data_IF_654763275566
#
_entry.id   IF_654763275566
#
_cell.length_a   1.000
_cell.length_b   1.000
_cell.length_c   1.000
_cell.angle_alpha   90.00
_cell.angle_beta   90.00
_cell.angle_gamma   90.00
#
_symmetry.space_group_name_H-M   'P 1'
#
loop_
_entity.id
_entity.type
_entity.pdbx_description
1 polymer ?
#
# COMPACT_ATOMS: atom_id res chain seq x y z
N UNK A 1 46.03 -10.02 -24.88
CA UNK A 1 45.53 -10.13 -23.31
C UNK A 1 44.49 -9.95 -23.12
N UNK A 2 43.10 -10.10 -23.32
CA UNK A 2 41.68 -9.17 -22.48
C UNK A 2 41.65 -9.61 -21.18
N UNK A 3 41.99 -8.24 -19.94
CA UNK A 3 41.79 -8.10 -19.09
C UNK A 3 40.04 -8.25 -19.06
N UNK A 4 39.36 -9.49 -18.10
CA UNK A 4 38.41 -9.44 -17.97
C UNK A 4 37.81 -8.23 -17.04
N UNK A 5 37.55 -7.33 -16.95
CA UNK A 5 36.53 -6.43 -15.83
C UNK A 5 35.40 -7.00 -15.33
N UNK A 6 35.62 -8.22 -13.80
CA UNK A 6 34.41 -8.74 -13.12
C UNK A 6 33.76 -7.95 -12.96
N UNK A 7 32.57 -7.05 -13.26
CA UNK A 7 31.64 -7.12 -12.62
C UNK A 7 31.22 -7.16 -11.62
N UNK A 8 31.49 -6.70 -10.38
CA UNK A 8 31.03 -7.61 -9.11
C UNK A 8 29.68 -6.46 -8.89
N UNK A 9 28.80 -6.96 -8.85
CA UNK A 9 27.38 -7.12 -8.37
C UNK A 9 27.82 -6.69 -7.09
N UNK A 10 27.32 -5.75 -6.45
CA UNK A 10 26.98 -5.60 -4.79
C UNK A 10 25.95 -6.29 -4.47
N UNK A 11 25.93 -7.64 -3.51
CA UNK A 11 25.35 -8.88 -2.72
C UNK A 11 25.06 -7.68 -1.88
N UNK A 12 23.76 -6.64 -2.37
CA UNK A 12 23.77 -5.57 -1.08
C UNK A 12 22.43 -6.71 -0.51
N UNK A 13 22.47 -7.21 0.57
CA UNK A 13 21.34 -7.43 2.24
C UNK A 13 20.54 -6.49 2.41
N UNK A 14 19.99 -5.76 1.30
CA UNK A 14 19.50 -4.71 1.68
C UNK A 14 18.30 -5.18 1.75
N UNK A 15 17.54 -4.89 3.02
CA UNK A 15 15.97 -5.02 3.48
C UNK A 15 15.14 -4.73 1.88
N UNK A 16 13.53 -4.93 1.52
CA UNK A 16 12.92 -5.00 1.16
C UNK A 16 12.10 -3.26 2.01
N UNK A 17 11.93 -2.52 0.92
CA UNK A 17 11.30 -1.34 1.67
C UNK A 17 10.11 -1.38 1.26
N UNK A 18 9.29 -1.16 1.69
CA UNK A 18 7.92 -0.73 1.63
C UNK A 18 7.22 0.59 1.87
N UNK A 19 6.52 1.09 1.14
CA UNK A 19 5.13 2.29 1.78
C UNK A 19 4.10 1.89 1.90
N UNK A 20 3.38 2.21 2.76
CA UNK A 20 1.27 2.10 2.05
C UNK A 20 1.19 3.36 2.27
N UNK A 21 -0.19 4.00 1.52
CA UNK A 21 -0.40 5.45 1.41
C UNK A 21 -2.10 5.20 0.99
N UNK A 22 -2.98 5.59 1.85
CA UNK A 22 -4.70 6.42 1.08
C UNK A 22 -4.02 7.61 0.62
N UNK A 23 -4.19 8.11 -0.47
CA UNK A 23 -3.57 9.03 -1.04
C UNK A 23 -4.83 9.71 -1.08
N UNK A 24 -6.02 9.41 -0.68
CA UNK A 24 -7.22 10.77 -0.65
C UNK A 24 -7.45 11.31 -1.96
N UNK A 25 -7.48 10.20 -3.04
CA UNK A 25 -8.02 10.66 -4.20
C UNK A 25 -6.87 11.53 -5.19
N UNK A 26 -5.90 11.62 -4.59
CA UNK A 26 -4.85 12.52 -4.92
C UNK A 26 -4.95 14.39 -4.72
N UNK A 27 -5.70 14.20 -3.75
CA UNK A 27 -5.91 15.85 -2.90
C UNK A 27 -5.22 16.11 -2.20
N UNK A 28 -4.94 17.44 -1.30
CA UNK A 28 -4.82 17.88 -0.48
C UNK A 28 -5.43 17.48 1.13
N UNK A 29 -5.37 17.50 2.19
CA UNK A 29 -6.30 17.36 3.59
C UNK A 29 -7.41 18.02 3.21
N UNK A 30 -7.13 19.32 3.07
CA UNK A 30 -8.55 20.41 2.59
C UNK A 30 -9.22 20.12 1.27
N UNK A 31 -8.92 19.42 0.65
CA UNK A 31 -9.46 19.01 -1.17
C UNK A 31 -8.83 20.72 -1.95
N UNK A 32 -8.59 21.58 -1.75
CA UNK A 32 -8.25 22.64 -2.89
C UNK A 32 -7.21 22.76 -3.70
N UNK A 33 -6.36 21.26 -3.74
CA UNK A 33 -5.26 21.34 -4.45
C UNK A 33 -4.99 19.77 -4.57
N UNK A 34 -4.44 19.53 -6.21
CA UNK A 34 -4.29 18.37 -6.72
C UNK A 34 -2.71 18.10 -6.08
N UNK A 35 -2.25 16.87 -5.59
CA UNK A 35 -0.73 16.62 -4.97
C UNK A 35 -0.33 15.51 -5.42
N UNK A 36 -0.93 14.90 -6.49
CA UNK A 36 -0.37 13.69 -7.54
C UNK A 36 1.01 14.21 -7.82
N UNK A 37 1.63 15.45 -8.54
CA UNK A 37 2.83 15.43 -8.88
C UNK A 37 4.14 15.59 -7.69
N UNK A 38 3.08 16.21 -6.36
CA UNK A 38 4.13 16.40 -5.33
C UNK A 38 4.18 14.78 -4.45
N UNK A 39 3.41 14.00 -4.82
CA UNK A 39 3.20 12.66 -4.41
C UNK A 39 4.20 12.29 -4.92
N UNK A 40 4.49 11.83 -6.33
CA UNK A 40 5.21 11.31 -7.08
C UNK A 40 6.60 11.75 -6.76
N UNK A 41 7.20 13.12 -6.29
CA UNK A 41 8.41 13.36 -6.10
C UNK A 41 8.94 12.72 -5.02
N UNK A 42 7.93 12.83 -3.90
CA UNK A 42 8.33 12.27 -2.86
C UNK A 42 8.58 10.35 -2.87
N UNK A 43 7.39 9.77 -3.20
CA UNK A 43 7.48 8.35 -3.41
C UNK A 43 9.00 7.88 -4.42
N UNK A 44 9.76 9.32 -5.57
CA UNK A 44 11.23 8.62 -5.75
C UNK A 44 12.00 8.95 -4.53
N UNK A 45 12.23 9.94 -3.97
CA UNK A 45 12.75 10.20 -2.75
C UNK A 45 13.34 9.40 -1.66
N UNK A 46 12.31 8.86 -1.51
CA UNK A 46 12.12 7.33 -0.63
C UNK A 46 12.48 5.99 -0.84
N UNK A 47 12.70 6.04 -2.77
CA UNK A 47 13.35 4.46 -2.75
C UNK A 47 12.66 3.68 -2.39
N UNK A 48 11.50 3.49 -2.32
CA UNK A 48 10.76 1.95 -1.92
C UNK A 48 10.69 0.96 -3.04
N UNK A 49 11.02 0.00 -2.71
CA UNK A 49 10.58 -0.75 -3.77
C UNK A 49 9.08 -1.50 -4.05
N UNK A 50 8.93 -1.59 -3.17
CA UNK A 50 7.04 -1.66 -3.06
C UNK A 50 5.93 -0.33 -2.64
N UNK A 51 4.92 -0.22 -3.13
CA UNK A 51 3.98 0.87 -3.04
C UNK A 51 2.70 0.22 -2.58
N UNK A 52 2.22 0.47 -1.92
CA UNK A 52 0.69 -0.12 -1.55
C UNK A 52 -0.26 1.22 -1.15
N UNK A 53 -0.73 1.57 -2.43
CA UNK A 53 -1.93 2.41 -2.67
C UNK A 53 -2.84 2.44 -2.27
N UNK A 54 -4.10 3.40 -1.48
CA UNK A 54 -5.62 3.06 -1.48
C UNK A 54 -5.90 4.80 -1.88
N UNK A 55 -7.14 4.72 -2.45
CA UNK A 55 -8.55 5.81 -2.34
C UNK A 55 -7.37 5.94 -4.15
N UNK A 56 -6.64 5.62 -4.70
CA UNK A 56 -5.90 5.46 -5.97
C UNK A 56 -6.94 5.63 -7.05
N UNK A 57 -6.94 7.46 -7.68
CA UNK A 57 -8.17 7.87 -8.63
C UNK A 57 -7.73 7.69 -9.27
N UNK A 58 -8.23 6.56 -9.88
CA UNK A 58 -7.32 6.00 -11.98
C UNK A 58 -8.01 7.20 -12.94
N UNK A 59 -8.82 7.42 -12.75
CA UNK A 59 -9.55 8.21 -13.56
C UNK A 59 -10.43 9.74 -13.09
N UNK A 60 -10.52 10.46 -13.49
CA UNK A 60 -11.64 11.40 -13.09
C UNK A 60 -11.42 12.84 -13.75
N UNK A 61 -12.77 12.73 -14.41
CA UNK A 61 -13.36 13.70 -15.61
C UNK A 61 -13.14 14.97 -15.21
N UNK A 62 -14.17 15.19 -13.75
CA UNK A 62 -14.15 16.25 -13.68
C UNK A 62 -13.01 17.29 -12.84
N UNK A 63 -12.03 16.37 -12.29
CA UNK A 63 -10.56 16.82 -11.95
C UNK A 63 -9.16 17.44 -12.88
N UNK A 64 -9.55 16.41 -13.71
CA UNK A 64 -8.90 17.01 -14.77
C UNK A 64 -9.02 18.53 -15.67
N UNK A 65 -10.37 18.65 -15.65
CA UNK A 65 -11.33 19.94 -16.01
C UNK A 65 -11.08 21.18 -14.75
N UNK A 66 -10.86 20.43 -13.46
CA UNK A 66 -10.77 21.73 -12.76
C UNK A 66 -8.62 21.57 -12.12
N UNK A 67 -8.39 20.82 -12.05
CA UNK A 67 -7.36 20.89 -11.74
C UNK A 67 -5.81 21.44 -12.82
N UNK A 68 -5.27 21.98 -13.42
CA UNK A 68 -4.16 22.28 -14.09
C UNK A 68 -2.91 21.18 -14.34
N UNK A 69 -3.00 20.77 -12.77
CA UNK A 69 -2.14 20.41 -12.57
C UNK A 69 -2.16 18.71 -12.28
N UNK A 70 -3.47 18.48 -12.91
CA UNK A 70 -3.56 16.76 -12.80
C UNK A 70 -3.50 16.17 -14.38
N UNK A 71 -2.88 14.78 -13.85
CA UNK A 71 -2.45 14.28 -15.00
C UNK A 71 -3.11 14.04 -16.06
N UNK A 72 -3.03 14.13 -17.24
CA UNK A 72 -3.80 13.40 -18.29
C UNK A 72 -3.43 11.60 -18.69
N UNK A 73 -2.50 11.74 -17.84
CA UNK A 73 -2.55 9.70 -18.36
C UNK A 73 -3.04 9.07 -16.99
N UNK A 74 -3.16 7.83 -17.10
CA UNK A 74 -3.80 6.93 -15.78
C UNK A 74 -3.12 7.54 -14.68
N UNK A 75 -3.41 7.67 -13.29
CA UNK A 75 -2.51 8.38 -12.40
C UNK A 75 -1.87 6.94 -11.79
N UNK A 76 -2.06 5.49 -12.05
CA UNK A 76 -0.97 4.91 -11.77
C UNK A 76 0.63 4.67 -12.58
N UNK A 77 0.15 4.77 -14.02
CA UNK A 77 1.28 5.31 -14.83
C UNK A 77 2.06 6.22 -14.38
N UNK A 78 1.48 7.42 -14.22
CA UNK A 78 2.07 8.45 -13.84
C UNK A 78 3.11 8.71 -12.66
N UNK A 79 2.15 7.61 -11.55
CA UNK A 79 3.12 7.51 -10.41
C UNK A 79 4.17 6.69 -10.11
N UNK A 80 4.10 5.61 -11.43
CA UNK A 80 5.05 4.75 -11.32
C UNK A 80 6.15 4.79 -12.11
N UNK A 81 5.69 5.74 -13.46
CA UNK A 81 6.49 6.08 -14.07
C UNK A 81 7.90 4.66 -14.40
N UNK A 82 9.25 5.42 -14.73
CA UNK A 82 10.23 4.52 -15.12
C UNK A 82 10.96 3.53 -13.81
N UNK A 83 10.70 4.28 -12.54
CA UNK A 83 11.01 3.83 -11.35
C UNK A 83 10.18 2.81 -10.90
N UNK A 84 8.50 2.44 -10.86
CA UNK A 84 8.05 1.16 -10.54
C UNK A 84 7.39 0.40 -12.20
N UNK A 85 8.61 -0.10 -12.89
CA UNK A 85 8.53 -1.00 -13.86
C UNK A 85 7.23 -1.75 -14.03
N UNK A 86 6.54 -1.89 -13.07
CA UNK A 86 5.53 -2.79 -13.29
C UNK A 86 4.51 -2.44 -11.56
N UNK A 87 3.46 -2.56 -12.52
CA UNK A 87 2.29 -2.61 -11.58
C UNK A 87 0.89 -3.15 -11.54
N UNK A 88 -0.04 -3.06 -10.29
CA UNK A 88 -1.48 -3.39 -10.61
C UNK A 88 -2.45 -2.95 -9.90
N UNK A 89 -3.47 -2.66 -10.58
CA UNK A 89 -4.72 -1.86 -10.46
C UNK A 89 -6.15 -2.36 -9.70
N UNK A 90 -6.18 -2.09 -8.59
CA UNK A 90 -8.11 -3.09 -8.26
C UNK A 90 -8.87 -2.15 -8.34
N UNK A 91 -9.87 -1.70 -9.33
CA UNK A 91 -10.83 -1.28 -9.24
C UNK A 91 -11.77 -1.10 -8.26
N UNK A 92 -12.18 -1.01 -7.51
CA UNK A 92 -13.13 -0.68 -6.14
C UNK A 92 -15.01 -0.17 -6.28
N UNK A 93 -14.17 1.13 -6.99
CA UNK A 93 -15.40 2.07 -6.98
C UNK A 93 -15.91 2.88 -8.13
N UNK A 94 -16.90 2.82 -8.79
CA UNK A 94 -16.83 3.14 -10.37
C UNK A 94 -17.97 4.24 -10.09
N UNK A 95 -17.66 5.46 -10.80
CA UNK A 95 -18.52 6.64 -10.85
C UNK A 95 -19.00 7.28 -12.12
N UNK A 96 -19.95 7.83 -12.47
CA UNK A 96 -20.54 8.30 -13.91
C UNK A 96 -18.67 8.99 -14.03
N UNK A 97 -18.13 9.54 -13.70
CA UNK A 97 -16.89 10.98 -14.16
C UNK A 97 -15.56 9.83 -13.52
N UNK A 98 -15.45 9.19 -13.62
CA UNK A 98 -14.09 7.59 -13.36
C UNK A 98 -14.26 6.87 -12.04
N UNK A 99 -13.54 6.18 -11.81
CA UNK A 99 -13.22 5.37 -10.54
C UNK A 99 -12.26 5.56 -10.05
N UNK A 100 -12.20 4.63 -8.73
CA UNK A 100 -11.03 4.57 -7.91
C UNK A 100 -10.67 3.08 -7.36
N UNK A 101 -10.00 2.93 -6.57
CA UNK A 101 -8.92 1.43 -5.77
C UNK A 101 -8.00 1.37 -5.29
N UNK A 102 -7.65 0.40 -4.95
CA UNK A 102 -6.04 0.27 -4.76
C UNK A 102 -4.95 -0.25 -5.86
N UNK A 103 -4.08 0.27 -5.68
CA UNK A 103 -2.99 0.03 -6.24
C UNK A 103 -1.52 -1.18 -5.56
N UNK A 104 -0.63 -1.77 -6.14
CA UNK A 104 0.69 -1.68 -5.60
C UNK A 104 1.49 -1.58 -7.13
N UNK A 105 2.39 -1.05 -6.43
CA UNK A 105 3.26 -0.45 -7.34
C UNK A 105 4.99 -1.37 -7.29
N UNK A 106 5.74 -1.85 -7.89
CA UNK A 106 6.72 -2.45 -7.81
C UNK A 106 8.07 -2.17 -8.29
N UNK A 107 8.84 -2.76 -7.79
CA UNK A 107 10.63 -2.29 -8.95
C UNK A 107 10.85 -4.08 -9.18
N UNK A 108 10.10 -4.41 -8.82
CA UNK A 108 10.19 -6.25 -8.76
C UNK A 108 9.00 -6.65 -10.29
N UNK A 109 9.17 -7.68 -10.76
CA UNK A 109 7.98 -8.08 -11.69
C UNK A 109 6.93 -8.89 -10.97
N UNK A 110 5.83 -8.15 -11.11
CA UNK A 110 4.24 -8.53 -10.45
C UNK A 110 3.47 -9.79 -11.05
N UNK A 111 3.18 -10.58 -10.33
CA UNK A 111 2.26 -11.63 -11.20
C UNK A 111 1.08 -12.07 -9.97
N UNK A 112 0.20 -12.41 -11.02
CA UNK A 112 -0.81 -12.82 -10.83
C UNK A 112 -1.92 -11.47 -10.86
N UNK A 113 -2.13 -10.26 -10.29
CA UNK A 113 -2.77 -9.07 -10.34
C UNK A 113 -4.52 -9.45 -9.85
N UNK A 114 -4.81 -9.98 -8.91
CA UNK A 114 -6.27 -10.01 -8.84
C UNK A 114 -7.22 -9.32 -7.77
N UNK A 115 -8.15 -8.83 -8.32
CA UNK A 115 -8.66 -7.98 -6.83
C UNK A 115 -10.08 -8.52 -6.40
N UNK A 116 -9.94 -9.09 -5.50
CA UNK A 116 -11.34 -9.66 -4.77
C UNK A 116 -12.65 -8.46 -4.34
N UNK A 117 -13.76 -8.69 -4.43
CA UNK A 117 -14.80 -7.82 -3.81
C UNK A 117 -14.67 -8.45 -2.32
N UNK A 118 -13.94 -7.71 -1.91
CA UNK A 118 -14.57 -7.71 -0.05
C UNK A 118 -15.82 -6.59 0.62
N UNK A 119 -16.23 -6.06 -0.66
CA UNK A 119 -17.77 -5.10 0.16
C UNK A 119 -18.83 -6.00 0.78
N UNK A 120 -18.71 -5.19 2.08
CA UNK A 120 -19.86 -5.57 3.02
C UNK A 120 -21.02 -4.10 2.96
N UNK A 121 -20.68 -3.86 1.96
CA UNK A 121 -22.24 -2.40 1.97
C UNK A 121 -22.14 -2.08 1.26
N UNK A 122 -23.48 -1.82 0.29
CA UNK A 122 -23.96 -1.52 -0.92
C UNK A 122 -22.77 -0.01 -1.40
N UNK A 123 -22.85 1.21 -0.06
CA UNK A 123 -22.50 2.51 -0.28
C UNK A 123 -21.04 2.59 -0.06
N UNK A 124 -20.30 1.34 -0.02
CA UNK A 124 -18.89 1.68 0.27
C UNK A 124 -18.62 0.44 -0.38
N UNK A 125 -17.62 0.51 -1.56
CA UNK A 125 -16.88 -0.52 -2.09
C UNK A 125 -15.77 -0.77 -1.93
N UNK A 126 -15.48 -1.88 -1.38
CA UNK A 126 -13.39 -2.52 -0.84
C UNK A 126 -13.44 -3.81 -1.84
N UNK A 127 -12.27 -3.66 -1.90
CA UNK A 127 -11.34 -4.91 -2.90
C UNK A 127 -10.14 -5.18 -2.07
N UNK A 128 -9.48 -6.24 -1.57
CA UNK A 128 -8.31 -7.31 -1.43
C UNK A 128 -7.74 -7.45 -2.97
N UNK A 129 -6.81 -6.29 -3.38
CA UNK A 129 -5.85 -6.58 -4.25
C UNK A 129 -4.82 -7.52 -3.62
N UNK A 130 -4.57 -8.39 -4.83
CA UNK A 130 -3.36 -9.70 -4.19
C UNK A 130 -2.30 -9.21 -5.74
N UNK A 131 -1.18 -9.28 -5.37
CA UNK A 131 -0.21 -9.64 -6.38
C UNK A 131 0.95 -10.44 -5.45
N UNK A 132 2.15 -10.83 -6.57
CA UNK A 132 2.95 -11.70 -5.77
C UNK A 132 4.22 -11.40 -6.46
N UNK A 133 5.41 -10.60 -5.94
CA UNK A 133 6.95 -10.79 -6.43
C UNK A 133 7.60 -11.91 -6.14
N UNK A 134 8.81 -12.05 -6.98
CA UNK A 134 9.77 -13.37 -6.67
C UNK A 134 10.82 -12.38 -6.44
N UNK A 135 11.54 -12.76 -5.41
CA UNK A 135 13.21 -12.28 -5.28
C UNK A 135 13.69 -13.09 -5.24
N UNK A 136 15.08 -12.89 -5.82
CA UNK A 136 16.43 -13.92 -6.00
C UNK A 136 16.54 -15.17 -4.81
N UNK A 137 16.67 -16.29 -5.83
CA UNK A 137 16.54 -17.67 -5.55
C UNK A 137 15.13 -17.67 -5.20
N UNK A 138 14.63 -18.08 -6.08
CA UNK A 138 12.66 -18.33 -6.64
C UNK A 138 11.97 -18.39 -5.59
N UNK A 139 11.88 -17.24 -4.16
CA UNK A 139 11.36 -16.75 -3.53
C UNK A 139 10.11 -16.22 -3.58
N UNK A 140 9.10 -16.30 -3.36
CA UNK A 140 7.92 -15.95 -3.41
C UNK A 140 7.32 -14.62 -2.69
N UNK A 141 6.89 -13.60 -2.81
CA UNK A 141 6.25 -12.99 -1.35
C UNK A 141 5.13 -12.61 -1.58
N UNK A 142 3.67 -12.59 -0.88
CA UNK A 142 2.67 -12.25 -1.40
C UNK A 142 2.24 -10.86 -0.72
N UNK A 143 1.84 -10.03 -1.79
CA UNK A 143 1.61 -8.92 -1.64
C UNK A 143 -0.15 -8.36 -0.94
N UNK A 144 -0.64 -7.63 -0.63
CA UNK A 144 -2.19 -7.68 -0.56
C UNK A 144 -2.39 -6.02 -0.24
N UNK A 145 -2.88 -5.36 -1.32
CA UNK A 145 -3.40 -3.74 -0.66
C UNK A 145 -4.71 -3.84 -0.30
N UNK A 146 -4.85 -3.23 0.57
CA UNK A 146 -6.18 -3.51 1.52
C UNK A 146 -6.74 -1.98 1.58
N UNK A 147 -8.21 -1.66 1.81
CA UNK A 147 -8.81 -0.60 2.75
C UNK A 147 -10.27 -0.80 3.22
N UNK A 148 -10.53 -1.44 4.40
CA UNK A 148 -11.30 -1.43 4.98
C UNK A 148 -12.01 -1.00 5.25
N UNK A 149 -13.65 -1.29 5.62
CA UNK A 149 -14.76 -0.54 5.73
C UNK A 149 -14.77 -0.06 6.89
N UNK A 150 -15.15 1.50 7.43
CA UNK A 150 -15.22 2.43 8.03
C UNK A 150 -16.19 2.08 9.49
N UNK A 151 -17.05 0.98 9.41
CA UNK A 151 -17.97 0.11 10.48
C UNK A 151 -17.06 -0.97 10.92
N UNK A 152 -16.73 -0.79 12.13
CA UNK A 152 -16.27 -1.72 12.91
C UNK A 152 -16.93 -3.69 12.57
N UNK A 153 -18.21 -3.77 12.58
CA UNK A 153 -19.02 -5.03 11.80
C UNK A 153 -18.39 -5.36 10.84
N UNK A 154 -18.59 -4.48 9.63
CA UNK A 154 -17.91 -4.71 8.40
C UNK A 154 -16.40 -4.86 8.35
N UNK A 155 -15.71 -4.16 8.88
CA UNK A 155 -14.28 -4.66 9.36
C UNK A 155 -14.05 -6.08 9.48
N UNK A 156 -14.69 -5.98 10.43
CA UNK A 156 -14.46 -7.82 11.36
C UNK A 156 -14.42 -8.60 10.23
N UNK A 157 -15.77 -8.77 9.47
CA UNK A 157 -15.95 -9.64 8.47
C UNK A 157 -15.35 -9.86 7.21
N UNK A 158 -14.36 -8.70 6.78
CA UNK A 158 -13.23 -8.41 5.66
C UNK A 158 -12.55 -9.06 6.37
N UNK A 159 -11.74 -8.68 7.59
CA UNK A 159 -10.85 -9.23 8.09
C UNK A 159 -10.77 -11.14 8.04
N UNK A 160 -12.15 -11.30 8.51
CA UNK A 160 -11.99 -12.69 8.57
C UNK A 160 -11.98 -13.49 6.93
N UNK A 161 -12.66 -12.44 5.59
CA UNK A 161 -12.50 -13.16 4.49
C UNK A 161 -11.23 -13.03 4.23
N UNK A 162 -10.72 -12.08 4.66
CA UNK A 162 -8.96 -11.55 4.02
C UNK A 162 -8.07 -12.93 4.88
N UNK A 163 -8.29 -13.34 5.99
CA UNK A 163 -7.07 -14.19 6.26
C UNK A 163 -7.60 -15.52 5.52
N UNK A 164 -8.88 -16.02 5.71
CA UNK A 164 -9.07 -17.26 4.35
C UNK A 164 -8.97 -17.00 3.13
N UNK A 165 -8.76 -15.99 2.01
CA UNK A 165 -8.65 -15.82 1.02
C UNK A 165 -7.05 -15.97 1.52
N UNK A 166 -5.79 -15.66 2.12
CA UNK A 166 -4.37 -15.71 2.37
C UNK A 166 -4.01 -17.05 2.77
N UNK A 167 -4.61 -17.40 3.54
CA UNK A 167 -4.32 -19.05 4.00
C UNK A 167 -4.70 -19.77 2.32
N UNK A 168 -5.66 -19.50 1.70
CA UNK A 168 -5.71 -20.36 0.31
C UNK A 168 -5.13 -20.28 -0.96
N UNK A 169 -4.28 -18.67 -0.82
CA UNK A 169 -3.20 -18.00 -1.97
C UNK A 169 -2.07 -18.21 -1.73
N UNK A 170 -1.45 -18.40 -0.21
CA UNK A 170 -0.32 -18.14 0.40
C UNK A 170 0.36 -19.19 0.56
N UNK A 171 -0.30 -19.91 1.40
CA UNK A 171 -0.08 -21.50 1.83
C UNK A 171 1.00 -21.20 2.78
N UNK A 172 1.02 -20.35 4.14
CA UNK A 172 2.11 -20.18 4.59
C UNK A 172 3.51 -19.66 4.07
N UNK A 173 3.34 -18.96 2.91
CA UNK A 173 4.50 -18.17 2.08
C UNK A 173 4.52 -16.39 2.87
N UNK A 174 5.74 -16.40 3.23
CA UNK A 174 6.14 -14.97 2.65
C UNK A 174 5.22 -14.06 2.64
N UNK A 175 4.40 -13.29 3.42
CA UNK A 175 3.27 -12.62 3.34
C UNK A 175 4.00 -11.12 3.57
N UNK A 176 2.83 -9.84 3.23
CA UNK A 176 2.68 -8.20 2.96
C UNK A 176 1.26 -7.95 3.05
N UNK A 177 0.72 -7.34 3.80
CA UNK A 177 -1.33 -6.75 4.10
C UNK A 177 -0.55 -5.55 4.42
N UNK A 178 -0.74 -4.60 3.40
CA UNK A 178 -0.64 -3.08 3.67
C UNK A 178 -1.67 -2.66 3.07
N UNK A 179 -2.33 -1.25 4.22
CA UNK A 179 -3.44 -0.33 3.98
C UNK A 179 -3.58 0.23 4.61
N UNK A 180 -5.22 1.07 4.11
CA UNK A 180 -5.70 1.74 5.30
C UNK A 180 -7.25 0.86 5.92
N UNK A 181 -6.61 0.48 7.54
CA UNK A 181 -7.57 -0.70 7.76
C UNK A 181 -8.85 -0.07 8.48
N UNK A 182 -8.51 1.51 8.74
CA UNK A 182 -9.95 1.93 9.42
C UNK A 182 -10.01 1.70 10.92
N UNK A 183 -8.78 1.20 11.81
CA UNK A 183 -8.96 0.37 12.62
C UNK A 183 -8.38 0.94 13.91
N UNK A 184 -8.74 2.04 14.16
CA UNK A 184 -8.67 3.21 15.41
C UNK A 184 -8.46 2.55 16.77
N UNK A 185 -9.44 1.59 17.20
CA UNK A 185 -9.84 0.44 18.07
C UNK A 185 -8.35 -0.42 18.13
N UNK A 186 -7.69 -0.81 17.38
CA UNK A 186 -6.89 -1.98 17.20
C UNK A 186 -7.80 -3.34 17.39
N UNK A 187 -8.71 -3.48 16.75
CA UNK A 187 -10.03 -4.51 16.49
C UNK A 187 -9.02 -5.84 15.54
N UNK A 188 -8.47 -5.51 14.28
CA UNK A 188 -7.49 -6.80 13.35
C UNK A 188 -6.67 -7.10 14.12
N UNK A 189 -5.66 -6.56 15.12
CA UNK A 189 -4.48 -7.54 16.17
C UNK A 189 -4.78 -8.54 16.32
N UNK A 190 -5.61 -8.74 17.37
CA UNK A 190 -5.79 -10.28 17.76
C UNK A 190 -6.02 -11.26 16.80
N UNK A 191 -7.10 -11.07 15.53
CA UNK A 191 -7.29 -12.17 14.35
C UNK A 191 -6.37 -12.03 13.37
N UNK A 192 -5.35 -10.65 13.15
CA UNK A 192 -4.13 -10.94 12.53
C UNK A 192 -2.73 -12.09 13.12
N UNK A 193 -3.27 -11.19 14.50
CA UNK A 193 -1.56 -12.03 15.46
C UNK A 193 -1.76 -13.52 15.44
N UNK A 194 -3.24 -13.95 15.54
CA UNK A 194 -3.16 -15.63 15.36
C UNK A 194 -3.13 -16.10 14.12
N UNK A 195 -3.51 -15.19 13.04
CA UNK A 195 -2.95 -16.06 11.69
C UNK A 195 -1.39 -15.73 11.32
N UNK A 196 -0.60 -15.29 12.51
CA UNK A 196 0.81 -15.28 12.58
C UNK A 196 1.58 -13.51 11.66
N UNK A 197 0.41 -12.77 11.70
CA UNK A 197 0.88 -11.71 11.16
C UNK A 197 1.28 -10.88 12.18
N UNK A 198 2.42 -10.09 12.06
CA UNK A 198 2.90 -8.89 13.40
C UNK A 198 2.35 -7.12 12.44
N UNK A 199 2.24 -6.37 13.13
CA UNK A 199 2.57 -5.58 12.74
C UNK A 199 3.64 -4.61 12.76
N UNK A 200 4.01 -3.75 11.69
CA UNK A 200 5.53 -3.58 11.18
C UNK A 200 5.85 -2.59 12.44
N UNK A 201 5.04 -1.65 12.61
CA UNK A 201 5.60 -0.49 13.76
C UNK A 201 5.23 -1.08 15.02
N UNK A 202 3.91 -1.56 15.26
CA UNK A 202 3.82 -2.12 16.89
C UNK A 202 4.56 -3.42 17.44
N UNK A 203 5.29 -3.91 16.43
CA UNK A 203 6.39 -4.75 16.67
C UNK A 203 7.53 -4.39 16.74
N UNK A 204 8.31 -2.76 16.94
CA UNK A 204 9.50 -2.20 16.71
C UNK A 204 9.01 -1.03 18.03
N UNK A 205 7.61 -0.61 18.65
CA UNK A 205 7.73 0.33 19.32
C UNK A 205 6.81 -0.18 20.76
N UNK A 206 5.56 -0.96 20.31
CA UNK A 206 4.81 -1.64 21.33
C UNK A 206 3.06 -0.79 20.99
N UNK A 207 3.05 0.05 20.03
CA UNK A 207 1.95 0.65 19.73
C UNK A 207 1.60 0.46 18.35
N UNK A 208 0.05 0.69 17.63
CA UNK A 208 0.01 1.07 16.42
C UNK A 208 0.30 2.41 15.84
N UNK A 209 0.74 2.71 14.32
CA UNK A 209 1.38 3.82 14.13
C UNK A 209 0.37 4.93 14.19
N UNK A 210 0.06 5.70 14.69
CA UNK A 210 -0.80 6.74 14.50
C UNK A 210 -0.43 7.60 13.31
N UNK A 211 -2.00 7.94 12.02
CA UNK A 211 -1.41 8.12 10.61
C UNK A 211 -2.56 9.20 10.45
N UNK A 212 -3.85 9.30 11.44
CA UNK A 212 -5.17 10.15 10.62
C UNK A 212 -5.06 11.32 11.74
N UNK A 213 -5.90 12.25 11.61
CA UNK A 213 -5.23 13.16 10.52
C UNK A 213 -4.03 13.56 10.32
N UNK A 214 -3.30 13.34 9.05
CA UNK A 214 -2.01 13.90 8.77
C UNK A 214 -1.73 15.17 9.66
N UNK A 215 -1.63 16.32 10.01
CA UNK A 215 -1.99 17.34 10.54
C UNK A 215 -1.55 17.57 11.77
N UNK A 216 -2.44 16.60 12.72
CA UNK A 216 -2.21 16.05 14.26
C UNK A 216 -2.95 14.68 14.41
N UNK A 217 -1.81 13.62 13.89
CA UNK A 217 -2.15 12.02 14.07
C UNK A 217 -2.11 11.56 15.58
N UNK A 218 -3.58 11.34 15.92
CA UNK A 218 -4.26 10.59 16.61
C UNK A 218 -4.90 9.17 16.81
N UNK A 219 -5.61 9.15 15.55
CA UNK A 219 -5.74 7.72 15.14
C UNK A 219 -4.93 6.79 14.18
N UNK A 220 -4.61 5.51 14.66
CA UNK A 220 -4.17 4.88 13.78
C UNK A 220 -4.59 3.94 13.03
N UNK A 221 -4.64 4.37 11.96
CA UNK A 221 -5.60 3.76 11.06
C UNK A 221 -4.90 3.05 9.73
N UNK A 222 -3.91 3.52 9.50
CA UNK A 222 -3.17 2.40 8.42
C UNK A 222 -1.96 1.30 9.01
N UNK A 223 -2.02 0.31 8.20
CA UNK A 223 -0.71 -0.52 8.84
C UNK A 223 -0.25 -1.21 7.82
N UNK A 224 1.45 -1.91 8.24
CA UNK A 224 2.01 -2.89 7.08
C UNK A 224 1.97 -4.04 8.25
N UNK A 225 0.97 -4.90 8.27
CA UNK A 225 1.24 -6.37 8.52
C UNK A 225 2.32 -6.96 7.61
N UNK A 226 2.76 -7.95 8.42
CA UNK A 226 3.87 -9.03 7.83
C UNK A 226 3.99 -10.28 8.63
N UNK A 227 4.44 -11.54 7.69
CA UNK A 227 4.32 -13.13 7.96
C UNK A 227 5.51 -13.43 7.45
N UNK A 228 6.25 -14.34 7.98
CA UNK A 228 7.54 -15.02 7.32
C UNK A 228 9.02 -13.97 7.02
N UNK A 229 8.49 -12.29 7.41
CA UNK A 229 9.35 -11.44 7.35
C UNK A 229 9.92 -10.71 8.85
N UNK A 230 11.17 -10.32 8.62
CA UNK A 230 11.46 -9.30 9.84
C UNK A 230 11.76 -7.95 10.05
N UNK A 231 10.61 -7.10 10.59
CA UNK A 231 10.84 -5.81 10.58
C UNK A 231 12.45 -5.32 10.95
N UNK A 232 13.07 -4.34 10.36
CA UNK A 232 14.25 -3.94 10.79
C UNK A 232 14.22 -2.64 10.75
N UNK A 233 12.84 -1.66 10.07
CA UNK A 233 12.83 -0.64 10.25
C UNK A 233 11.02 -0.10 10.31
N UNK A 234 10.33 0.58 11.04
CA UNK A 234 9.22 1.33 10.89
C UNK A 234 8.80 2.84 10.78
N UNK A 235 8.62 3.60 9.98
CA UNK A 235 8.27 5.07 10.06
C UNK A 235 7.19 5.39 9.94
N UNK A 236 6.64 6.62 10.41
CA UNK A 236 5.65 7.67 10.11
C UNK A 236 5.94 8.66 9.10
N UNK A 237 5.95 8.86 7.71
CA UNK A 237 6.12 9.80 7.11
C UNK A 237 5.78 11.14 7.73
N UNK A 238 5.84 11.62 8.61
CA UNK A 238 5.58 13.15 9.15
C UNK A 238 5.51 14.43 7.88
N UNK A 239 6.57 14.34 7.21
CA UNK A 239 6.53 15.19 6.12
C UNK A 239 6.02 15.29 5.15
N UNK A 240 5.17 13.86 5.03
CA UNK A 240 4.38 13.64 4.08
C UNK A 240 2.48 14.33 4.38
N UNK A 241 2.79 15.31 4.95
CA UNK A 241 1.08 16.00 5.85
C UNK A 241 0.22 16.67 5.40
N UNK A 242 0.78 17.52 4.13
CA UNK A 242 0.35 18.08 3.09
C UNK A 242 -0.32 17.18 1.63
N UNK A 243 0.19 15.93 1.58
CA UNK A 243 -0.19 15.58 0.56
C UNK A 243 -1.74 14.55 0.38
N UNK A 244 -1.80 14.23 2.09
CA UNK A 244 -3.18 13.24 2.13
C UNK A 244 -3.50 13.89 3.21
N UNK A 245 -5.04 13.45 3.83
CA UNK A 245 -5.34 13.70 5.16
C UNK A 245 -4.68 12.17 6.32
N UNK A 246 -3.90 11.40 5.36
CA UNK A 246 -3.13 10.39 6.24
C UNK A 246 -1.95 10.67 5.95
N UNK A 247 -0.94 10.16 6.76
CA UNK A 247 0.52 10.20 6.76
C UNK A 247 1.04 8.31 5.99
N UNK A 248 1.96 8.94 5.49
CA UNK A 248 2.38 7.36 4.78
C UNK A 248 2.76 6.69 5.76
N UNK A 249 2.93 5.63 5.98
CA UNK A 249 3.98 4.12 6.58
C UNK A 249 5.55 3.44 5.84
N UNK A 250 6.14 4.14 6.38
CA UNK A 250 7.40 3.29 5.48
C UNK A 250 7.98 2.12 6.70
N UNK A 251 8.18 1.14 5.90
CA UNK A 251 8.93 -0.37 6.87
C UNK A 251 10.43 -0.79 5.90
N UNK A 252 11.20 -1.29 6.97
CA UNK A 252 12.34 -2.34 6.17
C UNK A 252 12.34 -3.81 6.57
N UNK A 253 12.37 -4.92 5.65
CA UNK A 253 11.31 -6.09 6.06
C UNK A 253 12.82 -6.48 5.51
N UNK A 254 13.01 -7.81 5.77
CA UNK A 254 14.44 -8.89 5.47
C UNK A 254 13.80 -9.90 5.60
N UNK A 255 14.09 -10.98 4.74
CA UNK A 255 13.75 -12.23 4.48
C UNK A 255 14.77 -12.96 5.52
#
# INVERSE_FOLDING_TARGET
MRVLNGNSNPKSSSGLRVITLNMHKGLSPLKIDSTIYRLRQKLRSHHADLLFIQELQQENLRRQRRFATWPSNEITHFLADEFYPDWHYGRNAEYRHGHHGNAILSKFPLHKGINYDISEYRFERRGLLHSTIELEAGRTIHCFCVHLALLQPGRERQIETILHHIEHLADGAPTIIAGDFNDWRNSASKPMHAAGFRDAFESLYGFPAKTFPSAKPVLAMDRIYVRGLTVQKAEVLRDWSKLSDHLALYAELRH
#
